data_IF_741533360176
#
_entry.id   IF_741533360176
#
_cell.length_a   1.000
_cell.length_b   1.000
_cell.length_c   1.000
_cell.angle_alpha   90.00
_cell.angle_beta   90.00
_cell.angle_gamma   90.00
#
_symmetry.space_group_name_H-M   'P 1'
#
loop_
_entity.id
_entity.type
_entity.pdbx_description
1 polymer ?
#
# COMPACT_ATOMS: atom_id res chain seq x y z
N UNK A 1 13.86 0.91 0.15
CA UNK A 1 13.64 0.68 1.07
C UNK A 1 12.00 0.22 0.95
N UNK A 2 11.32 -0.80 1.35
CA UNK A 2 9.97 -1.53 1.41
C UNK A 2 8.58 -0.70 1.66
N UNK A 3 8.09 -0.47 0.91
CA UNK A 3 6.76 0.24 0.84
C UNK A 3 5.98 -0.25 1.83
N UNK A 4 5.65 -1.32 2.65
CA UNK A 4 4.92 -1.79 3.33
C UNK A 4 5.80 -2.73 4.39
N UNK A 5 4.86 -2.97 5.74
CA UNK A 5 5.99 -3.36 6.40
C UNK A 5 5.28 -5.29 6.97
N UNK A 6 5.79 -6.35 7.30
CA UNK A 6 5.19 -7.23 7.55
C UNK A 6 4.13 -7.17 8.79
N UNK A 7 4.56 -6.30 9.66
CA UNK A 7 3.45 -5.90 10.93
C UNK A 7 2.30 -5.19 10.07
N UNK A 8 2.27 -4.42 9.17
CA UNK A 8 0.63 -4.03 8.10
C UNK A 8 0.35 -4.71 7.21
N UNK A 9 0.96 -5.76 6.99
CA UNK A 9 0.39 -7.41 6.34
C UNK A 9 -0.72 -8.26 7.49
N UNK A 10 0.41 -8.32 8.34
CA UNK A 10 -0.52 -8.85 9.67
C UNK A 10 -1.83 -7.79 10.10
N UNK A 11 -1.83 -6.85 9.53
CA UNK A 11 -3.56 -6.15 10.00
C UNK A 11 -4.19 -6.30 8.66
N UNK A 12 -3.60 -6.07 7.74
CA UNK A 12 -4.69 -6.43 6.80
C UNK A 12 -3.15 -7.00 5.10
N UNK A 13 -3.29 -7.89 5.09
CA UNK A 13 -5.11 -8.64 4.78
C UNK A 13 -5.33 -9.76 6.30
N UNK A 14 -3.96 -9.77 6.91
CA UNK A 14 -4.16 -10.22 8.54
C UNK A 14 -3.31 -11.76 8.23
N UNK A 15 -2.67 -12.14 9.64
CA UNK A 15 -1.88 -13.29 10.13
C UNK A 15 -2.67 -14.30 9.73
N UNK A 16 -3.33 -14.91 9.54
CA UNK A 16 -4.30 -15.98 9.09
C UNK A 16 -4.00 -16.05 7.45
N UNK A 17 -4.21 -15.01 6.46
CA UNK A 17 -4.17 -15.13 4.81
C UNK A 17 -2.54 -15.48 4.55
N UNK A 18 -2.03 -14.55 5.40
CA UNK A 18 -0.38 -14.73 5.04
C UNK A 18 -0.09 -15.90 5.57
N UNK A 19 -0.77 -16.63 6.31
CA UNK A 19 0.15 -17.73 6.95
C UNK A 19 -0.36 -18.94 5.61
N UNK A 20 -1.51 -18.33 5.43
CA UNK A 20 -2.03 -19.82 4.53
C UNK A 20 -1.17 -19.47 2.91
N UNK A 21 -0.80 -18.34 2.93
CA UNK A 21 -0.39 -17.71 1.14
C UNK A 21 1.49 -18.13 1.65
N UNK A 22 2.01 -18.01 2.51
CA UNK A 22 3.74 -18.25 3.11
C UNK A 22 3.78 -19.69 3.24
N UNK A 23 2.91 -20.20 3.72
CA UNK A 23 3.06 -22.00 4.05
C UNK A 23 3.52 -22.57 2.38
N UNK A 24 4.56 -23.17 2.34
CA UNK A 24 5.16 -24.08 1.49
C UNK A 24 4.31 -25.06 1.15
N UNK A 25 3.59 -26.15 0.50
CA UNK A 25 3.27 -27.47 -0.57
C UNK A 25 3.95 -28.15 0.40
N UNK A 26 4.98 -28.25 0.37
CA UNK A 26 5.96 -29.10 1.31
C UNK A 26 6.12 -29.19 3.08
N UNK A 27 5.38 -28.33 3.78
CA UNK A 27 5.08 -27.88 5.20
C UNK A 27 3.36 -27.78 5.87
N UNK A 28 2.95 -28.12 6.91
CA UNK A 28 1.82 -28.23 7.17
C UNK A 28 1.82 -26.38 7.35
N UNK A 29 0.22 -25.56 7.21
CA UNK A 29 0.04 -24.67 7.03
C UNK A 29 0.74 -23.69 8.65
N UNK A 30 1.35 -22.84 9.04
CA UNK A 30 1.81 -22.19 10.17
C UNK A 30 0.64 -21.51 11.04
N UNK A 31 0.49 -22.09 12.60
CA UNK A 31 -0.25 -21.59 12.93
C UNK A 31 -0.60 -20.39 12.91
N UNK A 32 -1.88 -19.66 12.98
CA UNK A 32 -2.50 -18.69 12.43
C UNK A 32 -1.72 -17.60 13.47
N UNK A 33 -1.87 -17.47 14.90
CA UNK A 33 -1.61 -17.02 16.45
C UNK A 33 0.28 -17.24 16.35
N UNK A 34 1.03 -18.09 15.67
CA UNK A 34 2.10 -18.36 15.61
C UNK A 34 2.73 -17.08 14.52
N UNK A 35 2.20 -17.13 13.30
CA UNK A 35 1.76 -16.03 12.78
C UNK A 35 2.15 -15.28 12.80
N UNK A 36 1.18 -13.94 13.38
CA UNK A 36 0.65 -12.78 13.90
C UNK A 36 2.01 -12.84 14.57
N UNK A 37 2.43 -13.44 15.87
CA UNK A 37 3.46 -13.07 16.60
C UNK A 37 4.70 -12.46 15.61
N UNK A 38 5.00 -13.87 14.99
CA UNK A 38 5.97 -13.28 13.64
C UNK A 38 6.06 -12.00 12.93
N UNK A 39 4.95 -12.04 12.69
CA UNK A 39 5.09 -10.94 11.72
C UNK A 39 5.38 -9.83 12.64
N UNK A 40 4.98 -9.46 13.71
CA UNK A 40 4.33 -8.34 14.47
C UNK A 40 5.98 -8.09 15.63
N UNK A 41 6.84 -9.17 15.80
CA UNK A 41 7.64 -9.09 16.45
C UNK A 41 7.77 -9.60 17.52
N UNK A 42 6.64 -10.04 18.11
CA UNK A 42 5.84 -10.42 19.53
C UNK A 42 6.53 -11.70 20.38
N UNK A 43 6.23 -12.18 21.51
CA UNK A 43 6.66 -13.12 22.14
C UNK A 43 6.43 -14.45 21.56
N UNK A 44 6.95 -15.95 21.37
CA UNK A 44 6.77 -16.80 20.79
C UNK A 44 7.30 -18.03 21.63
N UNK A 45 7.72 -17.97 22.63
CA UNK A 45 7.89 -18.81 23.90
C UNK A 45 7.32 -20.01 23.57
N UNK A 46 6.32 -19.74 23.55
CA UNK A 46 5.01 -21.20 23.66
C UNK A 46 4.50 -22.00 22.59
N UNK A 47 5.76 -21.75 21.74
CA UNK A 47 5.61 -22.48 20.34
C UNK A 47 6.82 -23.56 20.42
N UNK A 48 6.91 -24.92 19.37
CA UNK A 48 7.98 -26.11 19.61
C UNK A 48 9.07 -25.56 18.43
N UNK A 49 10.57 -25.79 18.67
CA UNK A 49 11.35 -25.05 17.94
C UNK A 49 11.41 -25.49 16.06
N UNK A 50 10.57 -26.37 15.99
CA UNK A 50 9.88 -27.14 14.54
C UNK A 50 9.02 -26.09 13.84
N UNK A 51 8.09 -25.57 15.20
CA UNK A 51 7.27 -24.76 14.47
C UNK A 51 7.65 -23.28 14.25
N UNK A 52 8.88 -22.78 15.13
CA UNK A 52 9.24 -21.52 15.33
C UNK A 52 9.86 -21.30 13.36
N UNK A 53 11.14 -22.57 13.35
CA UNK A 53 11.74 -23.10 11.77
C UNK A 53 10.48 -22.77 10.76
N UNK A 54 9.40 -23.23 10.77
CA UNK A 54 8.80 -23.15 10.07
C UNK A 54 7.92 -21.65 10.04
N UNK A 55 8.04 -20.88 10.91
CA UNK A 55 7.64 -19.74 10.89
C UNK A 55 8.54 -18.72 10.73
N UNK A 56 9.59 -18.78 11.07
CA UNK A 56 10.57 -18.25 10.26
C UNK A 56 11.23 -18.08 8.75
N UNK A 57 10.60 -19.91 8.28
CA UNK A 57 10.43 -19.51 6.73
C UNK A 57 9.71 -19.05 5.70
N UNK A 58 8.26 -18.97 6.62
CA UNK A 58 7.23 -18.46 5.95
C UNK A 58 7.61 -16.50 6.02
N UNK A 59 8.46 -16.44 7.18
CA UNK A 59 8.48 -14.90 7.21
C UNK A 59 9.38 -14.20 6.21
N UNK A 60 10.49 -15.09 5.93
CA UNK A 60 11.71 -15.01 4.92
C UNK A 60 11.09 -14.72 3.42
N UNK A 61 9.87 -15.66 2.93
CA UNK A 61 8.99 -15.38 1.99
C UNK A 61 8.14 -14.06 2.22
N UNK A 62 7.82 -14.07 3.07
CA UNK A 62 7.20 -12.89 2.96
C UNK A 62 8.19 -11.50 2.94
N UNK A 63 8.99 -11.51 3.85
CA UNK A 63 10.19 -10.57 3.46
C UNK A 63 11.11 -10.36 1.98
N UNK A 64 10.37 -11.23 1.34
CA UNK A 64 11.27 -11.52 0.13
C UNK A 64 10.47 -10.82 -1.14
N UNK A 65 8.91 -10.96 -1.12
CA UNK A 65 7.48 -10.50 -1.96
C UNK A 65 7.64 -9.21 -1.54
N UNK A 66 8.22 -8.85 -0.40
CA UNK A 66 7.89 -7.49 0.30
C UNK A 66 8.96 -7.02 -0.76
N UNK A 67 10.00 -7.34 -0.59
CA UNK A 67 11.41 -6.56 -1.11
C UNK A 67 11.39 -6.43 -3.14
N UNK A 68 10.93 -7.63 -3.13
CA UNK A 68 10.18 -7.61 -4.88
C UNK A 68 9.23 -6.48 -5.37
N UNK A 69 8.20 -6.39 -4.17
CA UNK A 69 6.89 -5.81 -4.69
C UNK A 69 7.89 -4.24 -4.40
N UNK A 70 8.46 -4.08 -3.60
CA UNK A 70 9.49 -2.48 -3.95
C UNK A 70 10.01 -2.24 -4.78
N UNK A 71 11.05 -3.14 -5.20
CA UNK A 71 11.86 -3.38 -6.46
C UNK A 71 10.74 -2.73 -7.87
N UNK A 72 9.76 -3.66 -7.77
CA UNK A 72 8.70 -3.32 -9.16
C UNK A 72 8.23 -1.92 -8.42
N UNK A 73 7.70 -1.43 -8.00
CA UNK A 73 7.37 0.04 -7.47
C UNK A 73 8.47 0.54 -7.91
N UNK A 74 9.52 0.58 -7.48
CA UNK A 74 10.89 1.77 -7.79
C UNK A 74 10.93 2.03 -8.85
N UNK A 75 10.94 0.64 -9.90
CA UNK A 75 10.98 0.24 -11.17
C UNK A 75 10.05 1.72 -12.17
N UNK A 76 8.67 1.76 -11.78
CA UNK A 76 7.83 2.84 -12.08
C UNK A 76 8.02 4.04 -12.00
N UNK A 77 8.59 4.15 -10.49
CA UNK A 77 8.40 5.78 -10.35
C UNK A 77 9.99 6.51 -11.02
N UNK A 78 11.38 5.57 -11.17
CA UNK A 78 12.31 5.60 -11.77
C UNK A 78 11.61 6.16 -13.19
N UNK A 79 10.74 5.24 -13.64
CA UNK A 79 10.50 5.94 -14.83
C UNK A 79 9.57 7.20 -15.20
N UNK A 80 9.24 7.26 -14.00
CA UNK A 80 8.58 9.02 -14.16
C UNK A 80 9.57 9.82 -13.43
N UNK A 81 10.60 9.77 -13.13
CA UNK A 81 11.42 10.54 -12.87
C UNK A 81 11.70 10.68 -11.79
N UNK A 82 11.18 10.23 -10.32
CA UNK A 82 11.35 10.55 -9.06
C UNK A 82 13.23 9.85 -8.49
N UNK A 83 13.58 10.87 -7.93
CA UNK A 83 14.45 10.74 -7.01
C UNK A 83 14.35 9.16 -6.08
N UNK A 84 15.12 8.36 -5.81
CA UNK A 84 15.21 6.56 -5.13
C UNK A 84 16.09 7.04 -3.97
N UNK A 85 15.40 6.36 -2.97
CA UNK A 85 14.45 6.07 -2.28
C UNK A 85 13.62 6.93 -2.14
N UNK A 86 12.20 6.99 -2.54
CA UNK A 86 11.09 8.06 -2.63
C UNK A 86 10.47 7.75 -0.97
N UNK A 87 10.54 8.84 -0.39
CA UNK A 87 10.11 8.98 0.75
C UNK A 87 8.40 9.65 0.57
N UNK A 88 7.32 9.24 1.18
CA UNK A 88 6.22 10.17 0.86
C UNK A 88 5.51 10.11 2.51
N UNK A 89 5.18 11.37 2.89
CA UNK A 89 5.37 11.65 4.06
C UNK A 89 3.66 10.58 4.24
N UNK A 90 3.27 9.92 5.52
CA UNK A 90 1.85 9.09 5.56
C UNK A 90 1.20 10.25 5.81
N UNK A 91 -0.24 9.74 4.86
CA UNK A 91 -1.55 10.52 4.87
C UNK A 91 -2.15 10.57 6.33
N UNK A 92 -3.07 11.13 6.45
CA UNK A 92 -4.51 11.31 7.25
C UNK A 92 -4.37 9.83 8.04
N UNK A 93 -4.32 8.91 6.90
CA UNK A 93 -5.00 7.38 7.45
C UNK A 93 -3.59 6.63 8.15
N UNK A 94 -2.24 7.35 7.90
CA UNK A 94 -1.31 6.91 8.16
C UNK A 94 -0.44 6.23 7.31
N UNK A 95 -1.07 6.14 6.01
CA UNK A 95 -0.81 4.94 4.58
C UNK A 95 -0.88 5.77 3.80
N UNK A 96 0.35 5.62 2.96
CA UNK A 96 0.54 5.77 1.33
C UNK A 96 -0.16 5.43 0.18
N UNK A 97 -0.01 5.84 -0.80
CA UNK A 97 -0.72 4.78 -1.78
C UNK A 97 0.20 3.49 -2.69
N UNK A 98 1.15 4.03 -2.23
CA UNK A 98 2.90 2.93 -2.89
C UNK A 98 2.43 1.45 -1.25
N UNK A 99 2.40 2.45 -0.36
CA UNK A 99 1.57 0.49 0.49
C UNK A 99 0.53 0.30 0.15
N UNK A 100 -0.55 0.39 0.09
CA UNK A 100 -1.67 0.25 -1.12
C UNK A 100 -0.88 -0.93 -2.03
N UNK A 101 -0.12 -0.24 -3.03
CA UNK A 101 -0.10 -1.31 -4.45
C UNK A 101 1.02 -2.01 -4.09
N UNK A 102 2.38 -1.60 -2.95
CA UNK A 102 2.73 -2.80 -2.38
C UNK A 102 2.41 -3.96 -1.63
N UNK A 103 1.17 -3.63 -1.04
CA UNK A 103 0.35 -4.75 -0.28
C UNK A 103 -0.39 -5.57 -1.50
N UNK A 104 -0.72 -4.64 -2.33
CA UNK A 104 -1.32 -5.99 -3.63
C UNK A 104 -0.37 -6.46 -4.14
N UNK A 105 0.77 -6.67 -4.59
CA UNK A 105 1.59 -7.33 -5.20
C UNK A 105 2.05 -8.53 -4.57
N UNK A 106 2.58 -7.79 -2.88
CA UNK A 106 3.63 -8.69 -2.30
C UNK A 106 2.34 -9.75 -1.91
N UNK A 107 0.46 -9.70 -2.02
CA UNK A 107 -0.41 -10.78 -1.87
C UNK A 107 -0.28 -11.26 -2.90
N UNK A 108 0.09 -10.57 -4.33
CA UNK A 108 0.32 -11.60 -5.56
C UNK A 108 1.05 -12.44 -5.70
N UNK A 109 2.45 -11.79 -4.76
CA UNK A 109 3.41 -12.79 -5.13
C UNK A 109 3.52 -14.02 -4.29
N UNK A 110 2.93 -13.61 -3.17
CA UNK A 110 2.67 -15.29 -2.35
C UNK A 110 1.98 -16.28 -2.68
N UNK A 111 0.88 -15.67 -3.33
CA UNK A 111 0.06 -16.51 -4.23
C UNK A 111 0.44 -17.31 -5.48
N UNK A 112 1.38 -16.76 -5.79
CA UNK A 112 1.97 -17.02 -7.36
C UNK A 112 2.05 -18.48 -7.74
N UNK A 113 2.15 -19.79 -6.83
CA UNK A 113 2.33 -20.79 -7.24
C UNK A 113 0.52 -22.06 -7.22
N UNK A 114 -0.48 -20.82 -6.75
CA UNK A 114 -1.55 -21.53 -6.59
C UNK A 114 -2.40 -21.71 -8.05
N UNK A 115 -2.48 -22.87 -8.34
CA UNK A 115 -3.71 -22.96 -9.48
C UNK A 115 -5.27 -22.66 -9.26
N UNK A 116 -5.14 -21.33 -9.62
CA UNK A 116 -6.77 -20.92 -9.61
C UNK A 116 -6.72 -20.21 -10.56
N UNK A 117 -8.14 -20.10 -11.21
CA UNK A 117 -8.76 -19.13 -12.34
C UNK A 117 -8.69 -17.65 -12.37
N UNK A 118 -7.65 -17.37 -12.67
CA UNK A 118 -7.09 -16.04 -12.51
C UNK A 118 -8.26 -14.92 -12.55
N UNK A 119 -8.87 -15.04 -13.55
CA UNK A 119 -9.66 -14.33 -13.99
C UNK A 119 -11.19 -13.91 -12.64
N UNK A 120 -11.50 -14.66 -11.95
CA UNK A 120 -12.22 -14.38 -10.56
C UNK A 120 -11.29 -14.28 -8.97
N UNK A 121 -10.15 -14.47 -9.36
CA UNK A 121 -9.35 -13.95 -7.90
C UNK A 121 -9.22 -12.85 -7.62
N UNK A 122 -9.82 -12.24 -6.73
CA UNK A 122 -9.40 -10.87 -6.58
C UNK A 122 -7.94 -10.16 -5.81
N UNK A 123 -7.16 -11.40 -5.56
CA UNK A 123 -5.89 -11.08 -5.33
C UNK A 123 -5.13 -10.37 -6.29
N UNK A 124 -5.31 -11.42 -7.98
CA UNK A 124 -5.14 -11.21 -9.47
C UNK A 124 -5.33 -9.91 -9.90
N UNK A 125 -6.96 -9.70 -9.63
CA UNK A 125 -7.22 -8.56 -10.01
C UNK A 125 -7.00 -6.95 -9.44
N UNK A 126 -6.30 -6.97 -8.04
CA UNK A 126 -6.10 -6.19 -6.94
C UNK A 126 -4.78 -5.57 -7.46
N UNK A 127 -3.85 -6.74 -7.91
CA UNK A 127 -2.57 -6.70 -8.63
C UNK A 127 -2.58 -6.12 -9.97
N UNK A 128 -3.11 -6.74 -10.78
CA UNK A 128 -3.24 -5.96 -11.90
C UNK A 128 -3.98 -4.26 -12.06
N UNK A 129 -4.65 -4.29 -11.18
CA UNK A 129 -5.22 -2.65 -10.94
C UNK A 129 -4.56 -1.99 -10.19
N UNK A 130 -2.97 -2.27 -9.63
CA UNK A 130 -2.15 -1.68 -9.16
C UNK A 130 -0.77 -1.56 -10.24
N UNK A 131 -0.68 -2.61 -10.88
CA UNK A 131 0.32 -2.40 -12.00
C UNK A 131 -0.13 -1.30 -13.16
N UNK A 132 -1.61 -1.43 -13.22
CA UNK A 132 -2.33 -0.10 -13.89
C UNK A 132 -2.06 1.22 -13.36
N UNK A 133 -2.44 0.94 -12.14
CA UNK A 133 -2.43 2.94 -11.67
C UNK A 133 -0.74 2.88 -11.73
N UNK A 134 0.11 2.48 -11.11
CA UNK A 134 1.68 2.42 -11.59
C UNK A 134 2.09 2.86 -12.88
N UNK A 135 1.23 2.24 -13.68
CA UNK A 135 1.72 2.65 -15.19
C UNK A 135 1.01 4.11 -15.68
N UNK A 136 -0.17 3.86 -15.03
CA UNK A 136 -0.63 6.00 -15.18
C UNK A 136 0.20 6.87 -14.59
N UNK A 137 0.46 6.10 -13.49
CA UNK A 137 1.59 7.18 -12.66
C UNK A 137 3.15 7.29 -13.48
N UNK A 138 4.02 6.24 -13.67
CA UNK A 138 4.72 6.50 -14.73
C UNK A 138 4.27 7.42 -16.24
N UNK A 139 3.23 7.24 -16.42
CA UNK A 139 2.85 7.90 -17.94
C UNK A 139 2.77 9.31 -17.77
N UNK A 140 2.61 9.89 -15.72
CA UNK A 140 2.01 11.39 -15.89
C UNK A 140 0.49 11.54 -15.63
N UNK A 141 -0.06 10.43 -15.57
CA UNK A 141 -1.64 10.54 -15.60
C UNK A 141 -2.07 10.60 -14.29
N UNK A 142 -1.74 9.93 -13.59
CA UNK A 142 -1.82 9.68 -11.79
C UNK A 142 -0.66 10.66 -11.05
N UNK A 143 -1.33 11.12 -10.16
CA UNK A 143 -0.24 12.38 -8.96
C UNK A 143 -0.54 11.22 -8.12
N UNK A 144 0.85 11.18 -7.25
CA UNK A 144 1.03 11.12 -5.56
C UNK A 144 0.30 11.86 -4.50
N UNK A 145 -0.66 12.74 -5.00
CA UNK A 145 -1.33 13.84 -4.18
C UNK A 145 0.05 15.50 -4.03
N UNK A 146 -0.74 16.14 -3.06
CA UNK A 146 -0.37 17.12 -2.63
C UNK A 146 1.25 17.70 -2.57
N UNK A 147 1.81 16.02 -1.84
CA UNK A 147 3.62 16.01 -1.64
C UNK A 147 4.18 15.18 -3.06
N UNK A 148 3.84 15.09 -3.85
CA UNK A 148 4.23 14.84 -5.21
C UNK A 148 5.37 15.63 -5.70
N UNK A 149 6.25 15.10 -5.92
CA UNK A 149 8.06 16.11 -6.20
C UNK A 149 7.94 16.43 -7.59
N UNK A 150 6.91 15.81 -8.82
CA UNK A 150 6.54 15.40 -10.14
C UNK A 150 5.53 16.24 -10.88
N UNK A 151 4.73 16.78 -9.49
CA UNK A 151 3.81 17.34 -9.52
C UNK A 151 4.05 18.59 -10.77
N UNK A 152 3.11 18.81 -11.82
CA UNK A 152 3.80 20.17 -12.55
C UNK A 152 3.21 21.23 -11.25
N UNK A 153 3.94 22.42 -11.39
CA UNK A 153 3.98 23.59 -10.75
C UNK A 153 2.37 24.51 -10.72
N UNK A 154 1.79 23.88 -12.07
CA UNK A 154 0.33 24.17 -11.92
C UNK A 154 -0.59 23.13 -11.67
N UNK A 155 -0.49 22.59 -11.32
CA UNK A 155 -1.79 21.36 -10.39
C UNK A 155 -2.30 22.17 -9.65
N UNK A 156 -4.10 22.16 -10.27
CA UNK A 156 -4.70 23.66 -9.30
C UNK A 156 -4.36 22.74 -8.06
N UNK A 157 -4.27 23.59 -6.71
CA UNK A 157 -4.18 24.06 -5.77
C UNK A 157 -5.76 23.66 -5.59
N UNK A 158 -6.11 22.36 -4.77
CA UNK A 158 -7.48 22.17 -4.14
C UNK A 158 -8.05 23.55 -2.78
N UNK A 159 -7.30 24.72 -3.37
CA UNK A 159 -7.65 26.09 -2.82
C UNK A 159 -9.41 26.65 -3.92
N UNK A 160 -10.27 26.14 -3.42
CA UNK A 160 -11.58 26.72 -4.16
C UNK A 160 -11.48 27.98 -3.72
N UNK A 161 -10.93 28.66 -4.48
CA UNK A 161 -11.10 30.61 -3.87
C UNK A 161 -12.87 30.81 -4.42
N UNK A 162 -13.61 31.26 -3.47
CA UNK A 162 -14.71 31.79 -4.13
C UNK A 162 -14.37 33.47 -4.17
N UNK A 163 -14.36 33.87 -5.20
CA UNK A 163 -14.26 35.17 -5.73
C UNK A 163 -15.88 35.55 -5.87
N UNK A 164 -16.20 36.02 -4.60
CA UNK A 164 -17.77 36.75 -5.40
C UNK A 164 -17.44 38.19 -4.79
N UNK A 165 -18.31 39.06 -6.05
CA UNK A 165 -18.92 40.46 -5.81
C UNK A 165 -19.09 40.86 -4.39
N UNK A 166 -18.61 41.85 -3.68
CA UNK A 166 -18.68 42.58 -3.14
C UNK A 166 -20.20 43.03 -2.78
N UNK A 167 -20.61 42.72 -1.61
CA UNK A 167 -22.39 42.40 -0.88
C UNK A 167 -23.02 43.61 -1.11
N UNK A 168 -23.64 44.19 -2.56
CA UNK A 168 -24.37 45.35 -2.43
C UNK A 168 -25.87 45.48 -2.16
N UNK A 169 -25.94 44.60 -1.19
CA UNK A 169 -27.14 44.93 -0.32
C UNK A 169 -27.08 43.94 1.07
N UNK A 170 -26.08 45.18 1.69
CA UNK A 170 -25.76 44.70 3.72
C UNK A 170 -26.44 45.15 4.33
N UNK A 171 -26.70 44.76 5.61
CA UNK A 171 -27.61 45.47 6.68
C UNK A 171 -27.43 46.43 6.98
N UNK A 172 -26.14 47.03 6.64
CA UNK A 172 -25.13 48.50 6.72
C UNK A 172 -25.87 49.84 5.59
N UNK A 173 -25.64 49.16 4.34
CA UNK A 173 -26.48 49.94 2.93
C UNK A 173 -28.28 50.01 3.04
N UNK A 174 -28.53 48.95 3.82
CA UNK A 174 -30.13 48.97 4.30
C UNK A 174 -30.59 49.71 4.78
N UNK A 175 -30.02 50.76 5.86
CA UNK A 175 -29.82 51.56 6.92
C UNK A 175 -30.37 52.62 6.59
N UNK A 176 -29.61 53.03 5.09
CA UNK A 176 -29.63 54.55 4.83
C UNK A 176 -31.32 55.00 3.99
N UNK A 177 -32.25 53.73 3.60
CA UNK A 177 -33.44 53.61 3.18
C UNK A 177 -34.61 53.02 4.43
N UNK A 178 -34.36 54.11 5.77
CA UNK A 178 -35.23 53.70 7.07
C UNK A 178 -35.79 55.14 7.21
#
# INVERSE_FOLDING_TARGET
MPYITTTELAERPGAREIALAASSDATPVVDFALMDATLRGTDRTAWTPEQLASADAALQRVQDAVAEAGAMIDGYLAQRGYALPLDLAPTSTGKNLLTAWARSISRYLLNGKRITDESKDPVARDYRDALKMLAQLAAGKLSLGANDPAAPANAPSTDVRFDAAPQVFSRTELRAFR
#
